data_IF_942317624925
#
_entry.id   IF_942317624925
#
_cell.length_a   1.000
_cell.length_b   1.000
_cell.length_c   1.000
_cell.angle_alpha   90.00
_cell.angle_beta   90.00
_cell.angle_gamma   90.00
#
_symmetry.space_group_name_H-M   'P 1'
#
loop_
_entity.id
_entity.type
_entity.pdbx_description
1 polymer ?
#
# COMPACT_ATOMS: atom_id res chain seq x y z
N UNK A 1 3.01 64.02 40.73
CA UNK A 1 2.77 63.41 39.42
C UNK A 1 2.77 62.18 39.12
N UNK A 2 2.04 61.12 38.82
CA UNK A 2 1.84 59.73 38.63
C UNK A 2 2.20 59.50 37.09
N UNK A 3 2.92 58.93 36.86
CA UNK A 3 3.52 58.66 35.71
C UNK A 3 2.65 56.93 35.50
N UNK A 4 1.92 57.21 34.24
CA UNK A 4 0.82 55.26 34.38
C UNK A 4 1.60 55.18 33.74
N UNK A 5 2.75 53.87 33.60
CA UNK A 5 3.24 53.37 32.49
C UNK A 5 1.91 52.45 31.91
N UNK A 6 2.03 52.56 30.78
CA UNK A 6 0.78 51.48 29.51
C UNK A 6 1.86 50.75 29.41
N UNK A 7 1.82 49.39 30.34
CA UNK A 7 2.29 47.55 29.61
C UNK A 7 1.35 47.16 28.36
N UNK A 8 2.39 47.47 27.28
CA UNK A 8 1.49 47.25 26.55
C UNK A 8 1.55 45.17 26.10
N UNK A 9 0.67 44.31 26.60
CA UNK A 9 1.24 43.10 26.58
C UNK A 9 0.93 42.87 24.82
N UNK A 10 1.70 42.60 24.06
CA UNK A 10 1.65 41.62 22.97
C UNK A 10 1.25 40.24 23.38
N UNK A 11 0.04 39.89 22.92
CA UNK A 11 -0.46 38.77 22.88
C UNK A 11 -0.24 38.08 21.26
N UNK A 12 1.12 37.21 21.10
CA UNK A 12 1.52 36.59 20.21
C UNK A 12 0.37 35.23 20.22
N UNK A 13 -0.14 35.98 19.49
CA UNK A 13 -1.55 34.43 18.82
C UNK A 13 -0.13 33.85 17.75
N UNK A 14 0.16 32.60 18.94
CA UNK A 14 0.89 31.58 17.53
C UNK A 14 -0.14 30.52 16.78
N UNK A 15 -0.35 31.78 15.52
CA UNK A 15 -1.37 30.19 14.90
C UNK A 15 -0.98 28.98 14.79
N UNK A 16 -1.46 27.78 15.53
CA UNK A 16 -0.90 26.53 15.00
C UNK A 16 -1.31 26.46 13.48
N UNK A 17 -1.06 26.74 12.44
CA UNK A 17 -1.41 26.20 11.52
C UNK A 17 -1.44 24.96 11.34
N UNK A 18 -2.28 24.39 11.55
CA UNK A 18 -1.83 22.53 10.95
C UNK A 18 -2.76 22.37 9.87
N UNK A 19 -1.65 22.64 9.01
CA UNK A 19 -1.68 22.32 7.91
C UNK A 19 -1.57 20.70 7.95
N UNK A 20 -3.21 20.20 7.88
CA UNK A 20 -3.37 19.18 7.96
C UNK A 20 -3.09 18.44 5.93
N UNK A 21 -1.66 17.95 5.83
CA UNK A 21 -1.35 17.37 4.56
C UNK A 21 -2.59 16.29 4.13
N UNK A 22 -3.23 16.46 3.64
CA UNK A 22 -4.21 15.53 2.94
C UNK A 22 -3.08 14.90 2.04
N UNK A 23 -3.03 13.55 2.48
CA UNK A 23 -2.04 12.20 1.86
C UNK A 23 -3.02 11.90 0.81
N UNK A 24 -1.93 12.21 -0.49
CA UNK A 24 -2.57 11.37 -1.79
C UNK A 24 -3.04 10.05 -1.40
N UNK A 25 -3.97 9.53 -1.61
CA UNK A 25 -4.36 8.03 -1.68
C UNK A 25 -3.48 7.40 -2.78
N UNK A 26 -2.98 6.69 -2.65
CA UNK A 26 -2.48 5.94 -3.98
C UNK A 26 -3.88 5.14 -4.69
N UNK A 27 -3.69 5.41 -6.33
CA UNK A 27 -4.63 4.60 -6.87
C UNK A 27 -4.76 2.76 -6.81
N UNK A 28 -6.11 2.49 -6.79
CA UNK A 28 -6.25 1.38 -6.61
C UNK A 28 -5.20 0.83 -7.87
N UNK A 29 -5.46 -0.85 -8.11
CA UNK A 29 -4.63 -1.90 -8.64
C UNK A 29 -5.02 -1.56 -10.08
N UNK A 30 -4.56 -1.01 -11.21
CA UNK A 30 -4.89 -0.55 -12.78
C UNK A 30 -3.93 -1.07 -13.66
N UNK A 31 -4.46 -0.95 -14.98
CA UNK A 31 -3.65 -1.72 -16.00
C UNK A 31 -2.87 -0.53 -16.44
N UNK A 32 -1.29 -0.98 -16.79
CA UNK A 32 -0.49 -0.20 -17.38
C UNK A 32 0.79 -1.12 -18.41
N UNK A 33 1.62 -0.61 -18.96
CA UNK A 33 2.18 -1.02 -19.88
C UNK A 33 2.89 -1.86 -19.12
N UNK A 34 3.17 -3.40 -19.20
CA UNK A 34 3.55 -4.86 -18.92
C UNK A 34 2.72 -5.13 -18.11
N UNK A 35 1.46 -4.89 -17.37
CA UNK A 35 0.27 -5.49 -16.77
C UNK A 35 -0.47 -4.99 -15.68
N UNK A 36 -0.65 -5.15 -14.43
CA UNK A 36 -1.22 -4.95 -13.57
C UNK A 36 -0.36 -4.06 -12.54
N UNK A 37 -0.49 -2.38 -12.47
CA UNK A 37 -0.11 -2.31 -11.27
C UNK A 37 -0.58 -2.02 -10.00
N UNK A 38 -0.03 -2.88 -8.96
CA UNK A 38 0.31 -2.58 -6.96
C UNK A 38 0.91 -2.02 -6.43
N UNK A 39 0.32 -0.85 -5.58
CA UNK A 39 1.16 -0.10 -5.29
C UNK A 39 0.82 0.14 -3.69
N UNK A 40 1.89 0.09 -2.57
CA UNK A 40 1.20 0.00 -1.18
C UNK A 40 2.18 0.66 -0.20
N UNK A 41 1.78 1.32 0.19
CA UNK A 41 2.82 2.49 1.26
C UNK A 41 3.13 1.74 2.41
N UNK A 42 4.44 1.40 2.77
CA UNK A 42 5.10 0.72 3.84
C UNK A 42 6.21 1.54 4.28
N UNK A 43 6.62 2.09 4.36
CA UNK A 43 7.78 3.32 4.85
C UNK A 43 8.76 2.66 5.86
N UNK A 44 8.22 1.38 6.54
CA UNK A 44 9.29 0.78 7.57
C UNK A 44 8.96 -0.36 7.36
N UNK A 45 8.47 -1.08 6.37
CA UNK A 45 8.81 -2.50 5.79
C UNK A 45 10.21 -2.78 5.40
N UNK A 46 10.35 -4.08 5.72
CA UNK A 46 11.96 -4.85 4.88
C UNK A 46 11.28 -5.52 3.45
N UNK A 47 10.16 -5.73 3.44
CA UNK A 47 9.74 -7.09 2.33
C UNK A 47 8.11 -6.73 2.18
N UNK A 48 8.06 -6.48 1.20
CA UNK A 48 6.48 -6.41 0.61
C UNK A 48 6.21 -7.57 -0.22
N UNK A 49 4.85 -8.10 -0.11
CA UNK A 49 4.63 -9.51 -1.41
C UNK A 49 3.33 -9.47 -1.88
N UNK A 50 2.81 -10.23 -2.46
CA UNK A 50 1.30 -9.99 -3.35
C UNK A 50 1.17 -11.75 -2.71
N UNK A 51 0.16 -11.64 -2.32
CA UNK A 51 -0.37 -12.92 -2.23
C UNK A 51 -1.71 -12.80 -2.87
N UNK A 52 -2.47 -14.16 -3.44
CA UNK A 52 -4.11 -14.22 -3.75
C UNK A 52 -4.09 -15.67 -4.59
N UNK A 53 -5.17 -15.86 -5.44
CA UNK A 53 -5.55 -17.11 -5.90
C UNK A 53 -5.26 -16.74 -7.27
N UNK A 54 -3.75 -16.08 -7.68
CA UNK A 54 -3.94 -16.31 -9.22
C UNK A 54 -3.37 -17.43 -9.23
N UNK A 55 -3.85 -17.97 -10.55
CA UNK A 55 -2.33 -19.18 -11.08
C UNK A 55 -1.59 -19.48 -10.78
N UNK A 56 -0.42 -18.69 -11.08
CA UNK A 56 0.96 -18.66 -10.56
C UNK A 56 1.51 -17.96 -9.24
N UNK A 57 0.51 -17.78 -8.72
CA UNK A 57 0.71 -17.66 -6.97
C UNK A 57 -0.61 -17.47 -6.45
N UNK A 58 -0.64 -19.04 -6.11
CA UNK A 58 -1.80 -19.54 -4.85
C UNK A 58 -1.24 -18.79 -3.49
N UNK A 59 -1.70 -18.11 -2.78
CA UNK A 59 -1.52 -17.29 -1.69
C UNK A 59 -0.53 -17.08 -1.39
N UNK A 60 0.64 -16.70 -2.05
CA UNK A 60 1.89 -16.78 -2.07
C UNK A 60 2.66 -17.86 -2.34
N UNK A 61 2.14 -18.98 -2.48
CA UNK A 61 2.91 -20.16 -3.04
C UNK A 61 3.06 -20.48 -4.45
N UNK A 62 3.88 -20.78 -4.87
CA UNK A 62 4.83 -21.32 -6.14
C UNK A 62 3.66 -22.37 -6.39
N UNK A 63 3.42 -22.16 -8.10
CA UNK A 63 1.97 -23.25 -8.87
C UNK A 63 3.09 -24.23 -8.37
N UNK A 64 2.27 -25.32 -8.03
CA UNK A 64 2.98 -26.96 -7.86
C UNK A 64 3.13 -27.17 -6.59
N UNK A 65 3.50 -26.26 -6.03
CA UNK A 65 4.23 -26.64 -4.15
C UNK A 65 2.85 -26.56 -3.61
N UNK A 66 3.01 -26.95 -2.65
CA UNK A 66 2.25 -27.08 -1.44
C UNK A 66 1.80 -25.94 -0.55
N UNK A 67 1.04 -25.02 -0.77
CA UNK A 67 0.31 -23.98 -0.09
C UNK A 67 1.56 -23.46 0.77
N UNK A 68 2.45 -23.48 0.79
CA UNK A 68 3.64 -22.73 1.55
C UNK A 68 3.90 -21.16 1.06
N UNK A 69 3.72 -20.13 1.91
CA UNK A 69 4.05 -19.31 1.41
C UNK A 69 5.48 -19.04 1.32
N UNK A 70 5.84 -18.51 0.29
CA UNK A 70 6.85 -18.01 -0.43
C UNK A 70 7.39 -16.87 -0.56
N UNK A 71 8.36 -15.78 0.30
CA UNK A 71 8.69 -14.46 -0.04
C UNK A 71 9.36 -14.09 -1.36
N UNK A 72 9.58 -15.40 -2.30
CA UNK A 72 10.07 -14.22 -2.92
C UNK A 72 9.09 -14.72 -4.37
N UNK A 73 7.75 -14.94 -4.09
CA UNK A 73 6.75 -14.77 -4.68
C UNK A 73 6.26 -13.40 -5.12
N UNK A 74 6.25 -13.10 -6.31
CA UNK A 74 5.36 -11.66 -6.20
C UNK A 74 5.62 -10.57 -5.30
N UNK A 75 7.34 -10.22 -5.38
CA UNK A 75 7.26 -9.02 -4.43
C UNK A 75 7.51 -8.10 -5.57
N UNK A 76 7.24 -7.45 -4.12
CA UNK A 76 7.07 -6.02 -4.60
C UNK A 76 8.38 -4.93 -4.00
N UNK A 77 8.83 -4.06 -5.20
CA UNK A 77 10.07 -3.17 -5.39
C UNK A 77 10.00 -1.52 -4.49
N UNK A 78 10.99 -1.57 -3.52
CA UNK A 78 10.92 0.48 -3.15
C UNK A 78 12.66 0.62 -3.40
N UNK A 79 13.02 0.36 -4.83
CA UNK A 79 14.54 0.54 -5.13
C UNK A 79 14.66 1.39 -6.41
N UNK A 80 13.25 1.90 -6.99
CA UNK A 80 13.47 2.55 -7.76
C UNK A 80 13.35 1.68 -9.42
N UNK A 81 13.45 0.25 -9.14
CA UNK A 81 12.83 -0.69 -9.98
C UNK A 81 11.78 -1.78 -10.54
N UNK A 82 11.35 -2.10 -11.40
CA UNK A 82 10.19 -3.06 -11.70
C UNK A 82 9.05 -2.29 -11.30
N UNK A 83 8.81 -0.95 -12.35
CA UNK A 83 8.05 -0.10 -12.01
C UNK A 83 7.67 0.63 -11.02
N UNK A 84 8.52 1.00 -9.92
CA UNK A 84 8.49 1.76 -8.83
C UNK A 84 9.45 2.59 -9.60
N UNK A 85 9.01 4.06 -9.45
CA UNK A 85 9.69 5.08 -9.96
C UNK A 85 10.49 5.97 -9.10
N UNK A 86 10.46 5.74 -8.13
CA UNK A 86 11.51 6.75 -6.28
C UNK A 86 12.25 5.33 -5.80
N UNK A 87 13.13 5.20 -5.54
CA UNK A 87 13.60 4.57 -4.75
C UNK A 87 13.71 5.04 -3.26
N UNK A 88 13.03 3.98 -2.21
CA UNK A 88 13.21 4.69 -0.54
C UNK A 88 12.21 5.01 -0.62
N UNK A 89 11.17 5.32 -1.52
CA UNK A 89 9.98 6.59 -0.68
C UNK A 89 9.02 5.91 -0.08
N UNK A 90 9.11 4.30 0.51
CA UNK A 90 8.30 3.62 1.30
C UNK A 90 6.55 3.12 0.46
N UNK A 91 6.99 3.55 -0.89
CA UNK A 91 5.80 2.96 -2.11
C UNK A 91 6.09 1.88 -2.78
N UNK A 92 5.83 0.52 -2.12
CA UNK A 92 6.31 -0.63 -2.59
C UNK A 92 5.15 -0.70 -4.51
N UNK A 93 6.13 -1.54 -5.11
CA UNK A 93 5.15 -1.50 -6.12
C UNK A 93 5.63 -2.80 -7.00
N UNK A 94 4.57 -3.51 -7.71
CA UNK A 94 4.54 -4.56 -8.34
C UNK A 94 3.96 -4.10 -9.83
N UNK A 95 4.49 -4.83 -11.27
CA UNK A 95 3.53 -4.59 -12.42
C UNK A 95 3.79 -5.56 -12.32
N UNK A 96 2.50 -7.05 -12.82
CA UNK A 96 2.22 -8.14 -12.75
C UNK A 96 1.69 -8.12 -14.06
N UNK A 97 1.99 -9.53 -14.86
CA UNK A 97 0.94 -10.10 -15.74
C UNK A 97 -0.17 -10.59 -15.30
N UNK A 98 -1.58 -10.02 -15.47
CA UNK A 98 -2.64 -11.01 -15.01
C UNK A 98 -3.63 -11.14 -16.00
N UNK A 99 -4.28 -12.40 -16.63
CA UNK A 99 -5.13 -12.69 -17.52
C UNK A 99 -6.57 -11.65 -16.73
N UNK A 100 -7.38 -11.70 -17.67
CA UNK A 100 -9.12 -11.38 -17.46
C UNK A 100 -9.46 -12.34 -16.41
N UNK A 101 -9.89 -11.67 -15.62
CA UNK A 101 -10.51 -12.58 -14.37
C UNK A 101 -11.32 -11.60 -13.13
N UNK A 102 -11.94 -12.78 -12.19
CA UNK A 102 -12.21 -11.35 -10.70
C UNK A 102 -10.62 -12.45 -10.23
N UNK A 103 -10.33 -12.26 -9.57
CA UNK A 103 -9.00 -12.46 -7.91
C UNK A 103 -9.21 -12.16 -6.49
N UNK A 104 -8.97 -12.97 -6.00
CA UNK A 104 -9.02 -11.97 -4.27
C UNK A 104 -7.41 -11.91 -4.34
N UNK A 105 -7.27 -11.04 -3.33
CA UNK A 105 -5.72 -10.98 -2.89
C UNK A 105 -5.75 -10.22 -1.41
N UNK A 106 -3.90 -10.34 -0.80
CA UNK A 106 -3.56 -9.50 -0.04
C UNK A 106 -2.12 -9.27 -0.15
N UNK A 107 -1.79 -8.44 0.55
CA UNK A 107 -0.39 -8.15 0.14
C UNK A 107 0.32 -8.46 2.26
N UNK A 108 1.26 -8.98 1.63
CA UNK A 108 2.41 -9.86 3.01
C UNK A 108 3.27 -8.36 3.45
N UNK A 109 3.68 -8.06 4.54
CA UNK A 109 4.63 -7.56 5.22
C UNK A 109 5.44 -8.18 5.70
N UNK A 110 6.83 -7.98 5.83
CA UNK A 110 7.76 -8.49 6.37
C UNK A 110 7.55 -9.64 6.58
N UNK A 111 7.22 -10.72 5.60
CA UNK A 111 6.32 -12.27 5.87
C UNK A 111 5.19 -12.85 6.65
N UNK A 112 4.76 -12.00 7.97
CA UNK A 112 3.63 -12.37 9.13
C UNK A 112 2.77 -11.27 8.70
N UNK A 113 2.77 -10.35 8.25
CA UNK A 113 1.26 -9.42 8.01
C UNK A 113 0.46 -9.37 6.98
N UNK A 114 -0.97 -10.23 7.30
CA UNK A 114 -1.97 -10.26 5.87
C UNK A 114 -2.76 -9.18 6.28
N UNK A 115 -2.26 -8.33 5.05
CA UNK A 115 -3.20 -7.08 5.04
C UNK A 115 -4.38 -6.74 3.97
N UNK A 116 -5.40 -6.51 3.84
CA UNK A 116 -6.07 -5.78 2.55
C UNK A 116 -5.55 -4.56 1.91
N UNK A 117 -5.51 -4.66 1.08
CA UNK A 117 -5.24 -3.78 0.26
C UNK A 117 -6.23 -2.07 0.47
N UNK A 118 -5.68 -1.40 0.87
CA UNK A 118 -6.70 0.16 1.14
C UNK A 118 -7.25 1.00 -0.01
N UNK A 119 -6.22 0.51 -1.12
CA UNK A 119 -6.43 1.07 -2.11
C UNK A 119 -7.38 0.01 -3.16
N UNK A 120 -8.02 -0.94 -2.96
CA UNK A 120 -8.36 -2.05 -3.56
C UNK A 120 -9.81 -1.29 -3.97
N UNK A 121 -10.51 -1.51 -4.76
CA UNK A 121 -11.80 -0.78 -5.16
C UNK A 121 -12.99 -1.29 -4.61
N UNK A 122 -13.00 -2.78 -4.29
CA UNK A 122 -13.62 -3.79 -3.55
C UNK A 122 -13.21 -4.79 -2.90
N UNK A 123 -14.04 -5.52 -1.86
CA UNK A 123 -13.33 -6.21 -1.30
C UNK A 123 -14.50 -7.26 -0.46
N UNK A 124 -14.06 -8.12 -0.15
CA UNK A 124 -14.57 -9.81 -0.17
C UNK A 124 -14.66 -10.20 1.57
N UNK A 125 -15.34 -10.69 2.04
CA UNK A 125 -14.98 -11.68 3.11
C UNK A 125 -14.29 -12.76 3.29
N UNK A 126 -13.03 -12.82 3.81
CA UNK A 126 -11.84 -13.82 3.60
C UNK A 126 -11.97 -15.33 4.33
N UNK A 127 -12.91 -15.59 5.06
CA UNK A 127 -14.06 -16.42 6.04
C UNK A 127 -13.35 -16.72 7.51
N UNK A 128 -12.32 -15.69 7.56
CA UNK A 128 -11.66 -15.79 8.83
C UNK A 128 -12.18 -14.91 9.52
N UNK A 129 -12.81 -13.71 9.56
CA UNK A 129 -13.24 -12.77 10.04
C UNK A 129 -12.73 -11.23 10.04
N UNK A 130 -11.83 -11.11 8.72
CA UNK A 130 -11.26 -10.33 7.91
C UNK A 130 -11.76 -10.37 6.05
N UNK A 131 -11.10 -9.45 5.47
CA UNK A 131 -11.18 -9.01 4.06
C UNK A 131 -10.01 -8.95 3.14
N UNK A 132 -10.33 -9.99 2.12
CA UNK A 132 -9.38 -9.73 0.68
C UNK A 132 -9.75 -8.55 0.02
N UNK A 133 -8.98 -8.40 -0.89
CA UNK A 133 -8.74 -7.39 -1.69
C UNK A 133 -9.89 -7.95 -3.13
N UNK A 134 -10.25 -7.33 -4.19
CA UNK A 134 -10.62 -7.69 -5.03
C UNK A 134 -10.21 -6.93 -6.00
N UNK A 135 -9.40 -7.79 -6.97
CA UNK A 135 -9.20 -7.27 -8.28
C UNK A 135 -10.18 -7.58 -9.48
N UNK A 136 -10.81 -7.05 -10.26
CA UNK A 136 -11.41 -7.11 -12.07
C UNK A 136 -9.87 -7.12 -12.41
N UNK A 137 -9.78 -7.69 -13.33
CA UNK A 137 -9.37 -7.58 -14.85
C UNK A 137 -10.15 -7.92 -16.35
N UNK A 138 -10.10 -6.75 -16.91
CA UNK A 138 -11.09 -6.87 -18.17
C UNK A 138 -10.08 -7.81 -18.98
#
# INVERSE_FOLDING_TARGET
>A
MKNIGLLLIIMILASCSFLSVIKKRLPPPHQVKGGIVFQYEAPSAKLVTLAGDFPDNLWGGTAGSSKRYDPSTDKLYDDGTHGDNVAKDGIWTLVKKIKPGRYQYKLVIDKNSWVTDPNALETTDDGYGGKNSVLIVK
#
